data_IF_871075153899
#
_entry.id   IF_871075153899
#
_cell.length_a   1.000
_cell.length_b   1.000
_cell.length_c   1.000
_cell.angle_alpha   90.00
_cell.angle_beta   90.00
_cell.angle_gamma   90.00
#
_symmetry.space_group_name_H-M   'P 1'
#
loop_
_entity.id
_entity.type
_entity.pdbx_description
1 polymer ?
#
# COMPACT_ATOMS: atom_id res chain seq x y z
N UNK A 1 14.16 -27.54 54.71
CA UNK A 1 13.60 -26.41 53.68
C UNK A 1 13.80 -25.11 54.29
N UNK A 2 15.08 -24.53 54.07
CA UNK A 2 15.28 -23.04 53.98
C UNK A 2 16.52 -22.69 52.89
N UNK A 3 17.07 -23.37 52.21
CA UNK A 3 18.32 -22.85 51.32
C UNK A 3 18.03 -23.27 50.09
N UNK A 4 16.74 -22.38 49.41
CA UNK A 4 16.77 -22.47 47.72
C UNK A 4 15.86 -21.23 47.35
N UNK A 5 16.64 -19.83 47.89
CA UNK A 5 15.50 -18.40 47.58
C UNK A 5 16.78 -17.34 48.00
N UNK A 6 18.22 -17.69 47.82
CA UNK A 6 19.16 -16.53 47.48
C UNK A 6 19.78 -16.13 46.98
N UNK A 7 19.71 -17.04 45.53
CA UNK A 7 20.72 -17.17 44.56
C UNK A 7 19.76 -16.38 42.79
N UNK A 8 19.20 -15.60 42.92
CA UNK A 8 18.62 -14.78 41.99
C UNK A 8 18.47 -13.12 41.99
N UNK A 9 19.27 -13.19 42.90
CA UNK A 9 19.94 -11.57 42.80
C UNK A 9 21.49 -11.09 43.20
N UNK A 10 21.90 -11.00 41.72
CA UNK A 10 23.43 -10.02 41.72
C UNK A 10 23.66 -10.54 40.64
N UNK A 11 23.64 -9.88 39.10
CA UNK A 11 24.10 -10.25 37.69
C UNK A 11 23.27 -8.22 37.57
N UNK A 12 24.71 -7.87 37.46
CA UNK A 12 24.37 -6.20 36.81
C UNK A 12 24.52 -6.14 35.19
N UNK A 13 23.75 -5.08 34.90
CA UNK A 13 23.92 -5.37 33.55
C UNK A 13 25.11 -4.92 32.65
N UNK A 14 25.32 -5.75 31.58
CA UNK A 14 26.05 -5.73 30.83
C UNK A 14 25.51 -4.84 29.71
N UNK A 15 26.09 -3.34 30.24
CA UNK A 15 26.18 -2.64 28.66
C UNK A 15 27.12 -3.41 27.46
N UNK A 16 26.95 -3.26 25.97
CA UNK A 16 28.02 -2.99 24.84
C UNK A 16 27.30 -4.71 24.56
N UNK A 17 27.10 -4.57 23.08
CA UNK A 17 27.38 -3.85 21.88
C UNK A 17 26.10 -3.97 20.66
N UNK A 18 25.35 -2.87 21.04
CA UNK A 18 24.44 -2.70 20.04
C UNK A 18 24.69 -2.17 18.84
N UNK A 19 25.06 -3.01 17.44
CA UNK A 19 25.71 -2.54 16.22
C UNK A 19 24.76 -0.85 16.08
N UNK A 20 25.59 -0.02 15.93
CA UNK A 20 25.06 1.34 15.46
C UNK A 20 25.02 1.31 13.77
N UNK A 21 24.03 1.75 13.59
CA UNK A 21 23.77 2.10 11.87
C UNK A 21 24.68 3.04 11.47
N UNK A 22 25.59 2.92 10.74
CA UNK A 22 26.37 3.08 10.12
C UNK A 22 25.77 3.39 8.55
N UNK A 23 25.69 3.93 8.17
CA UNK A 23 25.16 4.88 6.72
C UNK A 23 25.64 3.91 5.46
N UNK A 24 25.40 2.46 5.41
CA UNK A 24 25.38 1.96 3.88
C UNK A 24 25.05 2.28 2.60
N UNK A 25 25.69 3.45 1.75
CA UNK A 25 25.09 3.80 0.67
C UNK A 25 24.65 2.84 -0.20
N UNK A 26 23.17 3.37 -0.56
CA UNK A 26 22.45 2.39 -1.83
C UNK A 26 22.31 3.48 -3.03
N UNK A 27 22.56 2.50 -3.66
CA UNK A 27 22.49 3.43 -5.18
C UNK A 27 21.41 3.64 -5.88
N UNK A 28 20.20 3.78 -5.12
CA UNK A 28 19.11 4.34 -5.11
C UNK A 28 18.49 5.73 -4.89
N UNK A 29 18.46 6.42 -6.09
CA UNK A 29 18.29 7.95 -5.48
C UNK A 29 17.52 8.27 -4.75
N UNK A 30 17.71 9.18 -3.20
CA UNK A 30 16.63 9.48 -1.82
C UNK A 30 15.73 10.46 -2.92
N UNK A 31 14.97 9.88 -2.47
CA UNK A 31 13.60 10.98 -2.60
C UNK A 31 13.56 12.22 -2.31
N UNK A 32 13.76 13.21 -3.34
CA UNK A 32 14.55 14.49 -3.21
C UNK A 32 14.13 15.56 -2.08
N UNK A 33 14.99 15.84 -1.26
CA UNK A 33 14.64 16.15 -0.08
C UNK A 33 14.21 17.94 -0.39
N UNK A 34 14.16 18.37 -1.72
CA UNK A 34 12.95 19.29 -1.73
C UNK A 34 12.19 19.08 -1.59
N UNK A 35 11.45 17.76 -2.37
CA UNK A 35 9.77 17.47 -2.07
C UNK A 35 9.26 16.82 -0.64
N UNK A 36 10.28 16.52 0.11
CA UNK A 36 9.93 16.16 1.07
C UNK A 36 9.63 17.20 2.37
N UNK A 37 10.06 18.12 1.83
CA UNK A 37 9.91 19.76 2.48
C UNK A 37 8.80 20.61 2.19
N UNK A 38 8.31 20.28 0.68
CA UNK A 38 7.11 20.78 0.17
C UNK A 38 6.23 20.21 0.98
N UNK A 39 5.81 18.69 0.97
CA UNK A 39 4.97 18.15 1.70
C UNK A 39 4.81 17.94 3.01
N UNK A 40 5.73 18.70 3.54
CA UNK A 40 6.18 18.73 4.83
C UNK A 40 5.77 20.39 5.37
N UNK A 41 5.81 21.22 4.20
CA UNK A 41 5.13 22.97 4.29
C UNK A 41 3.59 22.36 3.99
N UNK A 42 3.48 21.66 3.37
CA UNK A 42 1.83 21.33 2.74
C UNK A 42 1.34 20.94 4.17
N UNK A 43 1.76 20.03 5.15
CA UNK A 43 1.33 19.64 6.02
C UNK A 43 1.70 20.17 7.27
N UNK A 44 2.29 20.68 7.50
CA UNK A 44 2.79 21.32 9.26
C UNK A 44 2.76 22.98 8.92
N UNK A 45 2.40 23.71 7.75
CA UNK A 45 1.96 25.01 7.69
C UNK A 45 0.59 24.99 9.29
N UNK A 46 0.49 25.82 10.08
CA UNK A 46 -0.28 25.94 11.14
C UNK A 46 -1.06 26.90 10.11
N UNK A 47 -2.20 27.07 10.32
CA UNK A 47 -3.27 28.23 9.81
C UNK A 47 -2.70 29.08 9.24
N UNK A 48 -2.55 30.07 8.45
CA UNK A 48 -2.62 31.32 7.97
C UNK A 48 -3.24 32.40 8.75
N UNK A 49 -2.65 32.42 9.98
CA UNK A 49 -3.08 33.88 10.75
C UNK A 49 -2.27 34.84 9.60
N UNK A 50 -2.94 35.40 9.03
CA UNK A 50 -2.46 36.24 8.22
C UNK A 50 -3.98 36.94 7.10
N UNK A 51 -4.37 37.87 8.14
CA UNK A 51 -5.81 38.04 7.02
C UNK A 51 -6.15 38.97 8.14
N UNK A 52 -6.33 40.18 8.22
CA UNK A 52 -6.59 41.47 9.42
C UNK A 52 -8.17 41.38 9.59
N UNK A 53 -8.68 42.29 10.55
CA UNK A 53 -10.04 41.79 11.42
C UNK A 53 -10.70 42.94 10.07
N UNK A 54 -11.75 42.29 9.78
CA UNK A 54 -12.75 42.58 9.08
C UNK A 54 -13.93 42.70 10.67
N UNK A 55 -14.25 43.96 10.79
CA UNK A 55 -14.96 44.07 11.86
C UNK A 55 -16.64 43.12 11.82
N UNK A 56 -17.04 43.07 13.00
CA UNK A 56 -18.55 41.91 12.77
C UNK A 56 -19.59 42.57 12.19
N UNK A 57 -19.88 42.49 11.00
CA UNK A 57 -20.86 41.95 10.78
C UNK A 57 -21.75 41.28 11.03
N UNK A 58 -22.59 41.41 11.87
CA UNK A 58 -23.51 40.40 12.29
C UNK A 58 -24.35 40.68 11.12
N UNK A 59 -24.48 39.37 10.34
CA UNK A 59 -25.28 38.23 9.58
C UNK A 59 -26.65 38.10 10.62
N UNK A 60 -27.92 38.40 10.87
CA UNK A 60 -28.30 38.22 11.38
C UNK A 60 -29.66 36.34 10.89
N UNK A 61 -29.76 35.97 11.86
CA UNK A 61 -30.28 34.75 11.30
C UNK A 61 -30.29 33.75 10.27
N UNK A 62 -29.85 32.30 10.84
CA UNK A 62 -30.48 31.12 10.81
C UNK A 62 -29.48 29.81 11.44
N UNK A 63 -29.86 29.38 11.76
CA UNK A 63 -29.71 27.64 11.91
C UNK A 63 -30.31 27.24 10.28
N UNK A 64 -29.13 27.42 9.65
CA UNK A 64 -28.85 26.58 8.49
C UNK A 64 -29.63 25.25 8.29
N UNK A 65 -30.34 24.77 8.20
CA UNK A 65 -30.85 23.12 8.10
C UNK A 65 -29.66 22.90 7.37
N UNK A 66 -29.33 21.85 8.37
CA UNK A 66 -28.20 20.52 8.37
C UNK A 66 -28.97 19.75 6.74
N UNK A 67 -30.06 19.97 6.71
CA UNK A 67 -30.44 18.96 5.77
C UNK A 67 -30.30 20.16 4.11
N UNK A 68 -30.63 21.56 4.32
CA UNK A 68 -30.28 22.26 3.23
C UNK A 68 -29.04 22.21 2.89
N UNK A 69 -27.54 22.49 3.87
CA UNK A 69 -26.56 21.84 3.28
C UNK A 69 -25.96 20.39 2.91
N UNK A 70 -26.49 19.20 3.28
CA UNK A 70 -26.33 18.00 2.62
C UNK A 70 -27.34 18.06 1.33
N UNK A 71 -28.10 18.83 1.17
CA UNK A 71 -28.80 18.74 -0.02
C UNK A 71 -27.74 19.40 -1.08
N UNK A 72 -27.55 20.44 -0.86
CA UNK A 72 -26.50 21.38 -1.18
C UNK A 72 -25.04 20.54 -1.70
N UNK A 73 -24.70 19.96 -0.94
CA UNK A 73 -22.87 19.08 -1.25
C UNK A 73 -23.19 17.20 -1.59
N UNK A 74 -24.17 17.46 -1.47
CA UNK A 74 -24.30 15.87 -1.84
C UNK A 74 -25.81 15.61 -2.61
N UNK A 75 -26.61 16.36 -3.15
CA UNK A 75 -27.67 16.31 -3.50
C UNK A 75 -28.95 15.34 -2.49
N UNK A 76 -28.57 15.37 -2.04
CA UNK A 76 -29.31 14.27 -0.40
C UNK A 76 -30.82 14.75 -0.65
N UNK A 77 -31.94 13.83 -0.56
CA UNK A 77 -33.25 14.62 -0.04
C UNK A 77 -33.42 14.34 1.17
N UNK A 78 -34.42 15.01 1.65
CA UNK A 78 -34.81 15.10 3.25
C UNK A 78 -34.64 13.68 3.86
N UNK A 79 -35.52 12.67 2.75
CA UNK A 79 -35.62 11.48 3.55
C UNK A 79 -34.31 10.73 3.62
N UNK A 80 -33.24 10.95 2.96
CA UNK A 80 -31.79 10.82 2.70
C UNK A 80 -31.73 10.76 3.78
N UNK A 81 -31.33 12.32 4.30
CA UNK A 81 -30.82 13.08 4.95
C UNK A 81 -31.00 12.73 6.52
N UNK A 82 -32.38 12.67 6.63
CA UNK A 82 -32.90 11.95 7.90
C UNK A 82 -32.27 10.75 8.23
N UNK A 83 -31.80 10.11 7.42
CA UNK A 83 -32.11 8.73 7.98
C UNK A 83 -30.31 8.24 7.81
N UNK A 84 -29.62 9.31 7.13
CA UNK A 84 -28.53 9.14 7.57
C UNK A 84 -28.24 9.80 9.47
N UNK A 85 -28.40 10.93 9.38
CA UNK A 85 -28.75 11.64 10.67
C UNK A 85 -29.10 11.14 12.19
N UNK A 86 -30.06 10.02 11.55
CA UNK A 86 -30.25 8.75 12.58
C UNK A 86 -29.37 7.58 12.57
N UNK A 87 -28.80 7.66 11.70
CA UNK A 87 -27.78 6.35 11.11
C UNK A 87 -26.11 6.91 12.86
N UNK A 88 -26.10 8.24 12.60
CA UNK A 88 -25.26 8.75 13.64
C UNK A 88 -25.67 9.24 14.77
N UNK A 89 -25.39 8.31 16.35
CA UNK A 89 -25.80 9.02 17.24
C UNK A 89 -24.19 10.08 17.78
N UNK A 90 -24.68 11.10 17.52
CA UNK A 90 -23.61 12.23 18.00
C UNK A 90 -23.68 13.05 17.17
N UNK A 91 -24.48 13.70 15.79
CA UNK A 91 -24.26 14.37 14.67
C UNK A 91 -25.57 15.30 15.24
N UNK A 92 -24.96 16.22 16.09
CA UNK A 92 -25.63 17.72 16.64
C UNK A 92 -25.24 18.68 16.02
N UNK A 93 -26.41 19.71 15.12
CA UNK A 93 -26.06 20.73 14.35
C UNK A 93 -24.98 21.72 15.42
N UNK A 94 -23.75 21.07 15.08
CA UNK A 94 -22.35 21.73 15.32
C UNK A 94 -21.91 22.67 14.63
N UNK A 95 -21.31 23.72 14.66
CA UNK A 95 -20.26 24.46 13.49
C UNK A 95 -19.68 24.08 12.89
N UNK A 96 -18.91 23.14 13.17
CA UNK A 96 -17.79 21.92 12.60
C UNK A 96 -17.89 22.01 11.16
N UNK A 97 -19.58 20.73 11.81
CA UNK A 97 -20.04 19.90 10.33
C UNK A 97 -20.54 20.73 9.39
N UNK A 98 -21.71 22.36 9.88
CA UNK A 98 -21.44 23.14 8.74
C UNK A 98 -20.52 23.89 7.67
N UNK A 99 -19.30 24.31 7.95
CA UNK A 99 -18.07 24.61 7.54
C UNK A 99 -17.82 23.39 6.97
N UNK A 100 -17.06 21.98 7.58
CA UNK A 100 -17.49 21.15 6.29
C UNK A 100 -17.99 20.68 5.40
N UNK A 101 -19.15 21.05 5.21
CA UNK A 101 -20.05 20.51 4.26
C UNK A 101 -20.40 21.56 3.31
N UNK A 102 -19.90 23.02 3.80
CA UNK A 102 -19.96 23.89 3.00
C UNK A 102 -18.55 23.79 2.27
N UNK A 103 -17.62 23.35 2.56
CA UNK A 103 -16.39 22.93 1.93
C UNK A 103 -16.45 22.34 1.24
N UNK A 104 -16.89 21.19 1.55
CA UNK A 104 -17.19 19.75 0.50
C UNK A 104 -18.39 20.32 -0.50
N UNK A 105 -19.14 21.27 -0.36
CA UNK A 105 -19.83 21.29 -1.90
C UNK A 105 -19.05 22.54 -2.53
N UNK A 106 -18.01 23.15 -2.14
CA UNK A 106 -17.13 23.75 -2.80
C UNK A 106 -16.08 23.39 -3.77
N UNK A 107 -15.57 22.12 -3.06
CA UNK A 107 -15.32 21.29 -4.13
C UNK A 107 -15.85 20.93 -5.23
N UNK A 108 -15.23 21.31 -6.41
CA UNK A 108 -15.47 20.67 -7.48
C UNK A 108 -16.02 19.47 -7.84
N UNK A 109 -16.21 18.40 -6.61
CA UNK A 109 -16.40 17.01 -6.99
C UNK A 109 -17.47 17.04 -8.26
N UNK A 110 -17.46 15.73 -8.93
CA UNK A 110 -18.47 15.30 -9.68
C UNK A 110 -19.83 14.58 -8.30
N UNK A 111 -20.95 15.43 -8.84
CA UNK A 111 -22.36 15.73 -7.68
C UNK A 111 -22.83 14.44 -7.11
N UNK A 112 -22.36 13.04 -7.74
CA UNK A 112 -23.00 11.55 -6.86
C UNK A 112 -21.42 11.64 -5.74
N UNK A 113 -20.05 11.81 -5.96
CA UNK A 113 -19.11 11.41 -5.42
C UNK A 113 -19.81 11.64 -3.95
N UNK A 114 -19.95 12.80 -3.36
CA UNK A 114 -20.26 13.04 -1.71
C UNK A 114 -21.20 12.09 -1.53
N UNK A 115 -22.49 12.09 -2.10
CA UNK A 115 -23.39 11.11 -1.84
C UNK A 115 -22.65 9.53 -1.82
N UNK A 116 -21.97 9.03 -2.35
CA UNK A 116 -21.45 8.11 -2.51
C UNK A 116 -20.42 7.62 -1.15
N UNK A 117 -19.72 8.91 -1.46
CA UNK A 117 -18.94 8.74 0.00
C UNK A 117 -19.80 8.93 1.43
N UNK A 118 -20.76 9.46 2.01
CA UNK A 118 -21.31 9.29 2.69
C UNK A 118 -22.08 8.14 2.95
N UNK A 119 -22.23 6.97 1.81
CA UNK A 119 -23.27 6.17 1.77
C UNK A 119 -22.14 4.69 2.53
N UNK A 120 -20.85 4.69 1.63
CA UNK A 120 -19.91 4.28 2.17
C UNK A 120 -19.22 4.40 3.55
N UNK A 121 -19.01 5.40 3.88
CA UNK A 121 -18.38 5.65 5.49
C UNK A 121 -18.73 7.12 6.04
N UNK A 122 -19.63 7.14 6.16
CA UNK A 122 -20.33 8.92 6.68
C UNK A 122 -19.48 8.96 8.04
N UNK A 123 -19.13 7.80 8.73
CA UNK A 123 -18.62 8.12 9.99
C UNK A 123 -17.04 9.16 10.17
N UNK A 124 -16.48 8.69 9.01
CA UNK A 124 -15.07 8.85 8.28
C UNK A 124 -14.92 9.95 7.87
N UNK A 125 -16.34 10.55 7.31
CA UNK A 125 -16.48 11.43 6.01
C UNK A 125 -16.70 12.70 6.88
N UNK A 126 -17.89 12.61 7.80
CA UNK A 126 -18.34 13.43 8.79
C UNK A 126 -17.20 14.15 10.01
N UNK A 127 -16.30 12.74 10.76
CA UNK A 127 -15.30 13.19 11.53
C UNK A 127 -14.07 14.32 10.85
N UNK A 128 -13.86 14.27 9.90
CA UNK A 128 -13.02 15.21 9.34
C UNK A 128 -13.03 16.55 10.10
N UNK A 129 -11.61 17.49 10.18
CA UNK A 129 -11.66 18.74 10.37
C UNK A 129 -11.65 19.78 9.12
N UNK A 130 -11.94 20.44 9.27
CA UNK A 130 -12.28 21.67 7.85
C UNK A 130 -10.89 21.96 7.34
N UNK A 131 -10.27 21.73 6.07
CA UNK A 131 -9.31 22.02 5.21
C UNK A 131 -8.60 20.77 5.49
N UNK A 132 -9.05 19.10 5.64
CA UNK A 132 -8.21 17.80 5.65
C UNK A 132 -9.02 17.44 4.37
N UNK A 133 -10.22 17.68 3.86
CA UNK A 133 -10.63 16.88 2.51
C UNK A 133 -10.13 17.47 1.30
N UNK A 134 -9.88 18.68 1.22
CA UNK A 134 -8.79 19.18 0.37
C UNK A 134 -7.29 19.17 0.18
N UNK A 135 -7.12 18.32 1.27
CA UNK A 135 -5.21 18.11 1.61
C UNK A 135 -4.95 16.77 1.16
N UNK A 136 -6.15 16.00 1.47
CA UNK A 136 -6.02 14.84 0.88
C UNK A 136 -6.78 14.85 -0.47
N UNK A 137 -6.96 15.41 -1.45
CA UNK A 137 -7.52 14.87 -2.68
C UNK A 137 -6.49 15.94 -2.88
N UNK A 138 -5.65 17.00 -2.60
CA UNK A 138 -3.99 17.17 -3.37
C UNK A 138 -2.80 16.46 -2.95
N UNK A 139 -3.02 15.53 -2.32
CA UNK A 139 -2.42 14.31 -1.65
C UNK A 139 -2.63 13.59 -3.21
N UNK A 140 -3.60 13.11 -3.07
CA UNK A 140 -4.13 12.21 -4.36
C UNK A 140 -3.36 12.45 -5.67
N UNK A 141 -3.45 13.74 -6.02
CA UNK A 141 -3.48 14.69 -7.40
C UNK A 141 -1.66 14.37 -7.68
N UNK A 142 -1.11 14.36 -6.08
CA UNK A 142 0.72 14.77 -6.06
C UNK A 142 0.80 13.19 -6.12
N UNK A 143 -0.03 12.23 -5.78
CA UNK A 143 0.63 10.90 -6.22
C UNK A 143 1.49 10.73 -7.40
N UNK A 144 2.67 10.40 -7.34
CA UNK A 144 3.44 9.47 -8.56
C UNK A 144 3.18 8.06 -8.37
N UNK A 145 1.86 7.82 -9.27
CA UNK A 145 1.90 6.46 -9.84
C UNK A 145 1.55 6.16 -10.93
N UNK A 146 1.62 4.53 -11.39
CA UNK A 146 1.21 4.36 -12.92
C UNK A 146 -0.22 4.42 -13.25
N UNK A 147 -0.48 5.55 -14.13
CA UNK A 147 -2.08 5.26 -14.59
C UNK A 147 -2.91 4.48 -14.68
N UNK A 148 -3.00 2.58 -14.69
CA UNK A 148 -3.38 1.79 -14.60
C UNK A 148 -3.72 1.78 -13.02
N UNK A 149 -2.58 1.89 -11.69
CA UNK A 149 -3.13 2.04 -10.32
C UNK A 149 -3.85 3.57 -9.46
N UNK A 150 -4.02 4.39 -10.71
CA UNK A 150 -4.48 5.54 -10.81
C UNK A 150 -5.93 5.55 -10.87
N UNK A 151 -6.12 4.98 -11.74
CA UNK A 151 -7.51 4.44 -12.47
C UNK A 151 -7.96 3.46 -11.19
N UNK A 152 -7.36 2.42 -10.77
CA UNK A 152 -8.07 1.76 -9.94
C UNK A 152 -8.18 2.37 -8.57
N UNK A 153 -7.43 2.91 -8.42
CA UNK A 153 -7.69 3.77 -6.87
C UNK A 153 -8.79 4.89 -7.25
N UNK A 154 -9.06 5.45 -7.80
CA UNK A 154 -9.69 6.40 -8.40
C UNK A 154 -11.36 5.82 -9.28
N UNK A 155 -11.35 4.52 -9.50
CA UNK A 155 -12.46 3.77 -9.86
C UNK A 155 -13.71 4.32 -9.44
N UNK A 156 -13.78 4.69 -7.82
CA UNK A 156 -15.06 4.60 -7.17
C UNK A 156 -15.03 6.10 -6.54
N UNK A 157 -13.96 7.39 -6.84
CA UNK A 157 -14.22 9.05 -6.64
C UNK A 157 -13.30 9.00 -5.71
N UNK A 158 -12.76 10.17 -6.23
CA UNK A 158 -11.84 10.86 -5.57
C UNK A 158 -11.92 11.17 -4.16
N UNK A 159 -13.21 11.38 -3.11
CA UNK A 159 -13.27 11.35 -2.17
C UNK A 159 -13.31 10.00 -1.82
N UNK A 160 -13.82 8.89 -1.91
CA UNK A 160 -13.80 7.69 -1.23
C UNK A 160 -12.22 6.91 -1.27
N UNK A 161 -11.29 7.42 -2.20
CA UNK A 161 -9.83 7.29 -2.37
C UNK A 161 -9.55 7.98 -0.96
N UNK A 162 -10.15 9.03 -0.89
CA UNK A 162 -9.45 9.80 -0.20
C UNK A 162 -9.40 9.88 1.42
N UNK A 163 -10.84 9.48 1.91
CA UNK A 163 -11.45 8.30 2.80
C UNK A 163 -10.68 7.55 3.18
N UNK A 164 -10.40 6.37 2.08
CA UNK A 164 -9.47 5.31 2.32
C UNK A 164 -7.78 5.87 2.71
N UNK A 165 -7.61 7.03 2.02
CA UNK A 165 -5.98 7.10 2.17
C UNK A 165 -5.39 7.60 3.61
N UNK A 166 -7.19 8.42 3.87
CA UNK A 166 -7.01 8.81 5.45
C UNK A 166 -7.19 7.60 6.68
N UNK A 167 -7.96 6.22 6.14
CA UNK A 167 -7.97 5.27 7.01
C UNK A 167 -6.74 4.39 7.00
N UNK A 168 -6.08 4.56 6.21
CA UNK A 168 -4.51 4.13 6.22
C UNK A 168 -3.64 4.58 6.76
N UNK A 169 -3.54 6.14 6.65
CA UNK A 169 -2.44 6.56 7.91
C UNK A 169 -3.04 6.91 9.14
N UNK A 170 -3.93 7.07 9.06
CA UNK A 170 -4.50 6.43 11.04
C UNK A 170 -3.88 4.99 11.57
N UNK A 171 -4.96 4.16 11.15
CA UNK A 171 -3.98 2.62 10.66
C UNK A 171 -2.62 2.30 11.15
N UNK A 172 -1.93 2.99 10.04
CA UNK A 172 -0.30 3.04 10.35
C UNK A 172 0.04 3.53 11.60
N UNK A 173 -0.43 5.07 12.11
CA UNK A 173 -0.25 5.60 13.59
C UNK A 173 -0.55 4.48 14.81
N UNK A 174 -1.50 4.26 14.46
CA UNK A 174 -2.33 3.58 15.32
C UNK A 174 -1.19 2.29 16.01
N UNK A 175 -0.55 2.10 14.64
CA UNK A 175 0.47 0.93 15.01
C UNK A 175 2.09 1.16 15.36
N UNK A 176 1.92 2.82 15.48
CA UNK A 176 3.01 3.46 15.83
C UNK A 176 4.19 3.98 14.89
N UNK A 177 3.78 4.46 13.73
CA UNK A 177 4.28 5.33 12.72
C UNK A 177 3.97 7.11 12.71
N UNK A 178 4.77 7.77 12.72
CA UNK A 178 4.64 9.05 12.96
C UNK A 178 3.15 9.45 11.31
N UNK A 179 2.44 10.68 11.73
CA UNK A 179 1.92 11.03 10.52
C UNK A 179 2.35 10.82 9.26
N UNK A 180 3.95 11.50 10.06
CA UNK A 180 4.55 12.22 8.47
C UNK A 180 5.37 10.50 7.99
N UNK A 181 5.50 10.25 8.62
CA UNK A 181 6.22 8.67 8.34
C UNK A 181 5.18 7.81 7.48
N UNK A 182 3.79 7.68 7.68
CA UNK A 182 2.47 7.15 7.46
C UNK A 182 2.63 7.67 5.94
N UNK A 183 2.62 9.10 5.59
CA UNK A 183 2.46 9.64 4.87
C UNK A 183 3.48 9.73 3.87
N UNK A 184 4.39 9.25 4.01
CA UNK A 184 5.76 9.55 2.93
C UNK A 184 5.68 7.42 2.67
N UNK A 185 4.64 6.29 3.62
CA UNK A 185 4.53 5.23 3.09
C UNK A 185 3.36 4.97 1.78
N UNK A 186 2.21 5.96 1.99
CA UNK A 186 1.40 5.99 1.40
C UNK A 186 1.95 6.43 0.10
N UNK A 187 2.76 7.62 0.12
CA UNK A 187 3.48 8.15 -1.41
C UNK A 187 4.25 7.63 -2.23
N UNK A 188 4.66 6.46 -1.27
CA UNK A 188 5.48 5.97 -1.95
C UNK A 188 5.31 3.94 -2.51
N UNK A 189 3.89 4.29 -1.78
CA UNK A 189 3.17 2.68 -2.51
C UNK A 189 2.13 3.00 -2.14
N UNK A 190 1.31 3.95 -3.52
CA UNK A 190 -0.33 3.94 -3.46
C UNK A 190 -1.12 2.65 -3.80
N UNK A 191 -0.60 1.46 -4.20
CA UNK A 191 -0.93 0.58 -4.05
C UNK A 191 -1.96 0.23 -3.20
N UNK A 192 -1.27 0.29 -1.90
CA UNK A 192 -1.53 -0.11 -0.14
C UNK A 192 -3.59 0.45 -0.35
N UNK A 193 -3.70 1.82 -0.91
CA UNK A 193 -5.24 2.05 -1.36
C UNK A 193 -6.02 1.05 -2.07
N UNK A 194 -5.24 -0.11 -2.83
CA UNK A 194 -6.02 -1.00 -3.62
C UNK A 194 -6.73 -1.94 -2.55
N UNK A 195 -6.33 -2.39 -1.57
CA UNK A 195 -6.85 -3.35 -0.30
C UNK A 195 -7.41 -2.88 0.59
N UNK A 196 -8.40 -3.55 1.30
CA UNK A 196 -8.84 -3.16 2.45
C UNK A 196 -7.92 -3.08 3.56
N UNK A 197 -8.87 -1.81 4.59
CA UNK A 197 -8.03 -1.41 5.73
C UNK A 197 -7.91 -2.79 6.70
N UNK A 198 -9.05 -4.17 6.89
CA UNK A 198 -8.45 -5.21 7.30
C UNK A 198 -7.38 -6.05 6.41
N UNK A 199 -7.16 -5.91 5.45
CA UNK A 199 -6.03 -6.81 4.97
C UNK A 199 -5.00 -5.85 4.95
N UNK A 200 -4.93 -4.68 4.97
CA UNK A 200 -3.47 -3.92 5.11
C UNK A 200 -3.19 -4.28 7.26
N UNK A 201 -4.00 -4.09 7.86
CA UNK A 201 -3.83 -4.65 9.44
C UNK A 201 -3.32 -5.64 9.20
N UNK A 202 -4.05 -6.66 8.71
CA UNK A 202 -3.57 -7.94 8.44
C UNK A 202 -1.86 -8.30 8.15
N UNK A 203 -1.69 -7.55 7.40
CA UNK A 203 -0.19 -7.22 6.47
C UNK A 203 0.44 -6.80 7.85
N UNK A 204 0.21 -5.63 8.56
CA UNK A 204 1.28 -4.89 9.47
C UNK A 204 1.17 -5.73 10.59
N UNK A 205 -0.23 -6.54 10.97
CA UNK A 205 0.37 -7.28 11.90
C UNK A 205 1.10 -9.06 11.93
N UNK A 206 1.00 -9.04 10.85
CA UNK A 206 2.33 -10.20 9.81
C UNK A 206 3.32 -9.85 10.41
N UNK A 207 3.98 -8.97 9.90
CA UNK A 207 5.11 -8.20 9.41
C UNK A 207 5.73 -7.56 11.62
N UNK A 208 5.17 -7.70 12.40
CA UNK A 208 5.34 -7.54 13.82
C UNK A 208 5.39 -8.52 14.05
N UNK A 209 4.12 -8.91 14.41
CA UNK A 209 3.49 -10.42 15.05
C UNK A 209 4.77 -11.53 14.67
N UNK A 210 4.38 -12.15 13.58
CA UNK A 210 4.92 -13.31 13.07
C UNK A 210 6.33 -13.35 12.39
N UNK A 211 6.56 -11.91 11.30
CA UNK A 211 7.94 -12.02 10.98
C UNK A 211 9.33 -11.31 11.60
N UNK A 212 8.19 -10.61 13.13
CA UNK A 212 9.21 -9.81 14.01
C UNK A 212 10.15 -8.96 13.53
N UNK A 213 9.92 -8.06 12.48
CA UNK A 213 10.48 -6.51 11.99
C UNK A 213 9.29 -5.35 12.54
N UNK A 214 9.90 -4.17 13.23
CA UNK A 214 9.35 -3.39 13.56
C UNK A 214 8.71 -2.57 11.96
N UNK A 215 7.79 -2.02 12.99
CA UNK A 215 6.38 -1.43 11.67
C UNK A 215 7.21 -0.40 11.03
N UNK A 216 8.65 0.58 11.56
CA UNK A 216 9.11 1.53 11.03
C UNK A 216 9.91 1.26 9.51
N UNK A 217 10.31 -0.38 9.34
CA UNK A 217 10.88 -0.81 8.30
C UNK A 217 9.74 -0.65 7.31
N UNK A 218 8.60 -0.32 7.38
CA UNK A 218 7.36 0.00 6.08
C UNK A 218 7.99 1.44 5.38
N UNK A 219 8.88 2.39 5.99
CA UNK A 219 9.44 3.68 5.53
C UNK A 219 10.51 3.27 4.71
N UNK A 220 10.97 1.91 4.98
CA UNK A 220 11.89 1.97 4.25
C UNK A 220 11.59 0.85 3.10
N UNK A 221 10.35 0.22 2.63
CA UNK A 221 10.05 -0.57 2.13
C UNK A 221 8.70 -0.97 2.16
N UNK A 222 7.77 0.25 2.05
CA UNK A 222 6.48 0.56 1.51
C UNK A 222 5.88 -0.56 0.04
N UNK A 223 6.75 -1.40 -0.55
CA UNK A 223 5.99 -2.13 -1.53
C UNK A 223 5.35 -3.58 -0.69
N UNK A 224 5.76 -4.37 0.67
CA UNK A 224 5.58 -4.87 1.22
C UNK A 224 3.74 -4.70 1.23
N UNK A 225 3.27 -3.09 1.38
CA UNK A 225 1.97 -3.21 1.60
C UNK A 225 1.37 -3.48 0.59
N UNK A 226 1.66 -3.00 -0.95
CA UNK A 226 1.57 -2.96 -2.34
C UNK A 226 1.50 -5.01 -2.79
N UNK A 227 2.20 -5.89 -2.61
CA UNK A 227 1.87 -7.16 -2.27
C UNK A 227 0.59 -7.77 -2.16
N UNK A 228 0.35 -9.11 -2.15
CA UNK A 228 -0.45 -9.87 -1.40
C UNK A 228 0.13 -10.95 -0.60
N UNK A 229 -0.63 -10.56 0.56
CA UNK A 229 0.12 -11.24 2.01
C UNK A 229 0.30 -12.88 1.44
N UNK A 230 -1.02 -13.47 1.49
CA UNK A 230 -1.39 -15.13 1.02
C UNK A 230 -0.17 -15.77 -0.11
N UNK A 231 -0.46 -14.96 -1.50
CA UNK A 231 0.21 -15.68 -2.26
C UNK A 231 1.88 -14.92 -2.54
N UNK A 232 2.28 -14.12 -1.74
CA UNK A 232 3.51 -13.51 -1.92
C UNK A 232 4.77 -13.81 -0.97
N UNK A 233 3.95 -12.93 0.33
CA UNK A 233 4.83 -13.00 1.53
C UNK A 233 4.86 -14.14 2.46
N UNK A 234 3.28 -14.63 2.46
CA UNK A 234 3.38 -15.94 3.43
C UNK A 234 4.12 -17.37 2.96
N UNK A 235 4.04 -17.40 1.71
CA UNK A 235 5.22 -19.05 1.49
C UNK A 235 6.85 -18.38 1.08
N UNK A 236 7.28 -17.05 1.31
CA UNK A 236 8.45 -17.22 0.94
C UNK A 236 8.81 -16.79 2.32
N UNK A 237 7.99 -16.51 3.68
CA UNK A 237 8.82 -16.35 5.29
C UNK A 237 8.45 -17.99 5.27
N UNK A 238 7.83 -19.06 5.17
CA UNK A 238 7.57 -20.26 5.86
C UNK A 238 9.10 -20.68 4.98
N UNK A 239 9.38 -20.83 3.95
CA UNK A 239 10.35 -21.45 3.38
C UNK A 239 11.81 -20.72 4.26
N UNK A 240 11.80 -18.98 4.15
CA UNK A 240 13.00 -19.04 4.90
C UNK A 240 12.93 -19.40 6.46
N UNK A 241 12.16 -19.40 7.11
CA UNK A 241 12.30 -19.97 8.64
C UNK A 241 12.47 -21.53 8.61
N UNK A 242 12.06 -22.04 7.79
CA UNK A 242 12.56 -23.63 7.22
C UNK A 242 14.00 -23.42 7.16
N UNK A 243 14.67 -22.54 6.22
CA UNK A 243 16.01 -22.57 5.67
C UNK A 243 16.56 -22.39 6.77
N UNK A 244 15.95 -21.18 8.28
CA UNK A 244 16.94 -20.73 9.57
C UNK A 244 16.42 -21.92 10.41
N UNK A 245 15.27 -22.63 10.48
CA UNK A 245 15.45 -24.20 11.78
C UNK A 245 16.84 -25.21 10.82
N UNK A 246 17.34 -25.46 9.98
CA UNK A 246 18.35 -26.01 9.05
C UNK A 246 19.78 -25.20 9.18
N UNK A 247 19.82 -23.89 9.70
CA UNK A 247 21.28 -23.31 9.35
C UNK A 247 21.54 -23.31 8.06
N UNK A 248 20.69 -23.47 6.68
CA UNK A 248 20.83 -23.25 5.63
C UNK A 248 21.41 -22.09 5.45
N UNK A 249 20.62 -20.60 6.03
CA UNK A 249 21.33 -19.32 5.58
C UNK A 249 22.51 -19.23 6.13
N UNK A 250 23.57 -18.90 4.56
CA UNK A 250 24.72 -17.96 5.44
C UNK A 250 24.56 -16.40 5.43
N UNK A 251 23.99 -15.65 5.36
CA UNK A 251 23.76 -14.50 5.56
C UNK A 251 22.32 -14.02 6.15
N UNK A 252 22.20 -13.22 6.79
CA UNK A 252 20.74 -12.98 7.71
C UNK A 252 19.59 -12.20 6.64
N UNK A 253 18.47 -12.65 6.41
CA UNK A 253 17.47 -12.61 5.46
C UNK A 253 17.01 -11.05 5.59
N UNK A 254 17.07 -10.07 5.38
CA UNK A 254 16.45 -9.00 4.83
C UNK A 254 14.90 -8.44 4.19
N UNK A 255 14.29 -8.06 4.78
CA UNK A 255 13.19 -7.19 3.94
C UNK A 255 13.01 -7.50 2.80
N UNK A 256 14.38 -6.47 1.68
CA UNK A 256 14.29 -6.46 0.29
C UNK A 256 14.15 -7.89 -0.20
N UNK A 257 14.35 -9.13 1.00
CA UNK A 257 14.39 -10.46 0.11
C UNK A 257 13.03 -11.14 -0.03
N UNK A 258 12.03 -10.38 0.63
CA UNK A 258 10.85 -10.62 0.52
C UNK A 258 9.81 -9.70 -0.05
N UNK A 259 10.23 -8.68 -0.59
CA UNK A 259 9.36 -7.56 -1.35
C UNK A 259 9.96 -7.37 -3.16
N UNK A 260 11.63 -7.52 -2.71
CA UNK A 260 12.01 -6.49 -4.09
C UNK A 260 12.53 -8.40 -4.90
N UNK A 261 12.65 -9.27 -4.39
CA UNK A 261 12.82 -10.34 -5.28
C UNK A 261 11.96 -10.76 -6.39
N UNK A 262 11.80 -11.19 -7.56
CA UNK A 262 11.22 -11.65 -8.16
C UNK A 262 10.40 -13.02 -7.65
N UNK A 263 9.67 -13.96 -7.81
CA UNK A 263 9.19 -15.37 -7.67
C UNK A 263 10.11 -15.66 -8.70
N UNK A 264 10.99 -16.11 -9.50
CA UNK A 264 12.02 -16.58 -10.12
C UNK A 264 13.27 -16.74 -9.44
N UNK A 265 13.46 -15.17 -9.49
CA UNK A 265 14.56 -15.16 -8.29
C UNK A 265 14.61 -15.58 -7.15
N UNK A 266 13.93 -15.34 -6.40
CA UNK A 266 13.37 -15.91 -5.05
C UNK A 266 13.52 -17.68 -4.72
N UNK A 267 12.66 -18.63 -5.87
CA UNK A 267 12.95 -19.70 -6.34
C UNK A 267 14.51 -20.38 -6.14
N UNK A 268 14.79 -19.63 -7.26
CA UNK A 268 16.64 -19.91 -7.70
C UNK A 268 17.43 -19.62 -6.96
N UNK A 269 16.91 -18.92 -5.91
CA UNK A 269 17.83 -18.88 -4.82
C UNK A 269 17.79 -19.28 -3.12
N UNK A 270 16.52 -19.57 -3.34
CA UNK A 270 16.15 -20.20 -1.89
C UNK A 270 15.37 -21.62 -1.95
N UNK A 271 15.21 -21.91 -2.75
CA UNK A 271 14.21 -23.43 -3.11
C UNK A 271 14.69 -24.36 -3.98
N UNK A 272 15.22 -23.72 -5.18
CA UNK A 272 16.22 -24.76 -6.23
C UNK A 272 17.05 -25.63 -5.41
N UNK A 273 18.09 -24.87 -4.65
CA UNK A 273 19.03 -25.66 -4.09
C UNK A 273 18.61 -26.49 -2.62
N UNK A 274 17.71 -26.37 -2.31
CA UNK A 274 17.12 -26.97 -1.54
C UNK A 274 15.46 -27.98 -1.48
N UNK A 275 15.33 -29.00 -1.76
CA UNK A 275 14.23 -29.90 -2.78
C UNK A 275 13.26 -29.98 -1.68
N UNK A 276 13.17 -30.24 -0.06
CA UNK A 276 12.47 -29.61 0.70
C UNK A 276 11.77 -28.89 0.64
N UNK A 277 12.08 -27.88 0.37
CA UNK A 277 11.57 -25.82 -0.38
C UNK A 277 10.68 -25.99 -0.69
N UNK A 278 10.64 -26.76 -2.41
CA UNK A 278 9.78 -27.24 -3.27
C UNK A 278 8.47 -27.17 -2.41
N UNK A 279 8.53 -28.76 -1.54
CA UNK A 279 7.02 -28.20 -0.88
C UNK A 279 6.48 -27.50 -0.28
N UNK A 280 7.22 -26.72 0.44
CA UNK A 280 6.83 -25.41 1.45
C UNK A 280 6.47 -23.85 -0.15
N UNK A 281 7.40 -24.03 -0.92
CA UNK A 281 7.08 -22.95 -1.26
C UNK A 281 6.04 -23.13 -2.83
N UNK A 282 5.78 -24.41 -3.07
CA UNK A 282 5.10 -25.13 -4.14
C UNK A 282 3.16 -25.19 -4.37
N UNK A 283 2.86 -25.15 -2.59
CA UNK A 283 1.31 -25.13 -2.82
C UNK A 283 0.68 -24.01 -3.76
N UNK A 284 1.03 -23.27 -4.27
CA UNK A 284 0.34 -22.43 -4.87
C UNK A 284 1.25 -22.45 -6.74
N UNK A 285 2.01 -23.37 -6.72
CA UNK A 285 2.66 -23.74 -8.25
C UNK A 285 1.84 -24.78 -8.47
N UNK A 286 1.24 -25.75 -8.23
CA UNK A 286 0.01 -27.01 -8.34
C UNK A 286 -0.98 -26.14 -9.40
N UNK A 287 -1.56 -25.34 -8.79
CA UNK A 287 -2.86 -24.60 -9.08
C UNK A 287 -2.34 -23.56 -10.33
N UNK A 288 -1.02 -23.08 -10.67
CA UNK A 288 -0.74 -22.05 -11.83
C UNK A 288 -0.67 -22.90 -12.48
N UNK A 289 0.59 -23.83 -12.50
CA UNK A 289 0.82 -25.21 -13.69
C UNK A 289 -0.05 -25.80 -13.94
N UNK A 290 -1.58 -26.25 -13.24
CA UNK A 290 -2.57 -26.88 -13.80
C UNK A 290 -2.87 -25.98 -14.15
N UNK A 291 -3.64 -24.90 -14.03
CA UNK A 291 -4.27 -23.73 -14.76
C UNK A 291 -3.35 -23.38 -16.11
N UNK A 292 -2.22 -22.96 -16.61
CA UNK A 292 -1.39 -22.99 -17.16
C UNK A 292 -1.47 -24.34 -18.78
N UNK A 293 -1.22 -25.46 -17.82
CA UNK A 293 -1.45 -26.56 -18.15
C UNK A 293 -3.15 -26.53 -19.44
N UNK A 294 -3.68 -25.96 -18.74
CA UNK A 294 -5.61 -25.92 -18.92
C UNK A 294 -5.44 -25.34 -20.24
N UNK A 295 -4.97 -24.14 -20.54
CA UNK A 295 -4.95 -22.95 -21.32
C UNK A 295 -3.95 -22.95 -23.03
N UNK A 296 -2.72 -23.98 -22.95
CA UNK A 296 -2.53 -24.47 -23.72
C UNK A 296 -2.92 -25.89 -23.96
N UNK A 297 -3.71 -26.31 -25.02
CA UNK A 297 -3.41 -27.97 -25.15
C UNK A 297 -2.20 -28.56 -25.17
N UNK A 298 -2.09 -29.35 -24.25
CA UNK A 298 -0.58 -29.75 -24.47
C UNK A 298 -0.54 -30.43 -25.33
N UNK A 299 0.09 -30.44 -26.36
CA UNK A 299 0.49 -31.33 -27.67
C UNK A 299 0.63 -30.77 -28.78
N UNK A 300 -0.11 -29.18 -29.15
CA UNK A 300 0.16 -28.61 -30.27
C UNK A 300 1.34 -28.07 -30.91
N UNK A 301 2.36 -28.14 -30.68
CA UNK A 301 4.11 -28.02 -31.23
C UNK A 301 4.19 -29.47 -30.99
N UNK A 302 3.76 -30.40 -30.52
CA UNK A 302 3.95 -32.14 -31.53
C UNK A 302 3.42 -32.27 -32.41
N UNK A 303 2.44 -31.37 -33.17
CA UNK A 303 1.40 -31.76 -34.60
C UNK A 303 2.12 -31.17 -35.43
N UNK A 304 2.66 -29.95 -35.15
CA UNK A 304 3.56 -29.26 -36.03
C UNK A 304 5.22 -29.55 -36.43
N UNK A 305 4.99 -30.99 -36.90
CA UNK A 305 6.19 -31.38 -37.50
C UNK A 305 6.59 -30.76 -38.77
N UNK A 306 7.79 -29.86 -38.37
CA UNK A 306 7.86 -28.79 -40.07
C UNK A 306 8.41 -29.84 -40.77
N UNK A 307 7.61 -29.93 -42.19
CA UNK A 307 8.05 -31.02 -43.20
C UNK A 307 9.66 -30.59 -43.71
N UNK A 308 10.31 -31.78 -43.30
CA UNK A 308 11.64 -31.78 -43.77
C UNK A 308 11.62 -31.53 -45.03
N UNK A 309 12.70 -31.11 -45.61
CA UNK A 309 12.72 -30.05 -46.93
C UNK A 309 14.19 -30.94 -46.98
N UNK A 310 14.11 -31.85 -48.09
CA UNK A 310 15.07 -33.07 -49.12
C UNK A 310 15.69 -32.05 -49.40
N UNK A 311 17.43 -31.64 -48.82
CA UNK A 311 18.10 -30.94 -49.43
C UNK A 311 18.66 -31.14 -50.82
N UNK A 312 18.28 -30.67 -51.98
CA UNK A 312 18.03 -30.47 -52.98
C UNK A 312 19.57 -30.39 -53.12
N UNK A 313 20.67 -30.80 -54.22
CA UNK A 313 21.57 -30.95 -54.54
C UNK A 313 21.99 -29.04 -55.17
N UNK A 314 21.14 -28.54 -55.73
CA UNK A 314 20.91 -27.17 -56.13
C UNK A 314 21.16 -26.12 -54.57
N UNK A 315 20.36 -26.91 -53.72
CA UNK A 315 20.44 -25.82 -52.13
C UNK A 315 21.43 -26.06 -51.66
N UNK A 316 22.59 -27.13 -51.77
CA UNK A 316 23.75 -27.13 -50.94
C UNK A 316 25.39 -26.34 -51.90
N UNK A 317 24.81 -26.78 -53.44
CA UNK A 317 25.83 -25.38 -53.95
C UNK A 317 25.09 -23.75 -53.73
N UNK A 318 23.91 -23.42 -53.49
CA UNK A 318 23.49 -22.34 -52.91
C UNK A 318 23.85 -21.66 -51.60
N UNK A 319 24.00 -22.74 -50.81
CA UNK A 319 24.61 -22.67 -49.48
C UNK A 319 26.12 -22.26 -50.00
N UNK A 320 27.10 -23.11 -50.68
CA UNK A 320 28.41 -23.18 -51.11
C UNK A 320 29.13 -21.67 -51.61
N UNK A 321 27.87 -21.12 -52.41
CA UNK A 321 28.11 -19.85 -52.85
C UNK A 321 28.16 -19.11 -52.33
N UNK A 322 26.62 -19.04 -51.17
CA UNK A 322 27.01 -18.09 -49.88
C UNK A 322 27.84 -18.06 -49.11
N UNK A 323 28.63 -19.10 -48.97
CA UNK A 323 29.78 -18.86 -47.87
C UNK A 323 30.89 -18.54 -48.36
N UNK A 324 30.93 -18.98 -50.21
CA UNK A 324 32.46 -18.72 -50.57
C UNK A 324 32.16 -16.78 -50.71
N UNK A 325 31.00 -16.10 -50.88
CA UNK A 325 31.09 -14.86 -50.71
C UNK A 325 31.32 -14.08 -49.93
N UNK A 326 31.13 -14.90 -48.72
CA UNK A 326 31.38 -14.52 -47.42
C UNK A 326 33.22 -14.11 -46.66
N UNK A 327 34.20 -14.70 -47.58
CA UNK A 327 35.53 -14.84 -47.73
C UNK A 327 35.92 -13.70 -48.71
#
# INVERSE_FOLDING_TARGET
MALALQALRRSRPLHGLLPHPSPLSTSASPPDARELLRIDRILNSPAAAGGQPSQPQQHPGAATDLHQLLHRAAGLTAAESASLLRRLPGAHPHPRLGRLLHELAGLRLPGGEVKAALASDPEGLLSMDTGEPSRLLELLRDLRCREAVRGQILAHGALRAALAARRLVELLRARGLTRHDALRVLAAEPRALLYSAEDVERKVEFLVGTMGFEVRWLVQYPEFLGVNLDRWIIPRHNVVEHLKSIGGLGDPVEMKHYVRLTRRRFYNMFVKPYPECERIFGGLVRERDEMVRRRHPTGLWKLFKPAKHERTQEDVQNMKLLVGSLK
#
